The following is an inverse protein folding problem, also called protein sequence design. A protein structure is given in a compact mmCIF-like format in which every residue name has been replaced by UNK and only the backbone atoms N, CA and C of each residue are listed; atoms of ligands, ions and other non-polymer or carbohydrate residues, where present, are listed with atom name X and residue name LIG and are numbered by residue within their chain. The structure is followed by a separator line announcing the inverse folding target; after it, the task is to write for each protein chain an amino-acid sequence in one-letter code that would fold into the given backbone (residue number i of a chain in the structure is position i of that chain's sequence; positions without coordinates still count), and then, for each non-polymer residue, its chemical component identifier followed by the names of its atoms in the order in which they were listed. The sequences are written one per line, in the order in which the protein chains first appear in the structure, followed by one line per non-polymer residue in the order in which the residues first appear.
data_IF_872032713536
#
_entry.id   IF_872032713536
#
_cell.length_a   1.000
_cell.length_b   1.000
_cell.length_c   1.000
_cell.angle_alpha   90.00
_cell.angle_beta   90.00
_cell.angle_gamma   90.00
#
_symmetry.space_group_name_H-M   'P 1'
#
loop_
_entity.id
_entity.type
_entity.pdbx_description
1 polymer ?
#
# COMPACT_ATOMS: atom_id res chain seq x y z
N UNK A 1 0.87 3.90 -13.96
CA UNK A 1 2.31 3.91 -13.33
C UNK A 1 2.69 3.19 -11.83
N UNK A 2 3.69 2.54 -11.66
CA UNK A 2 3.50 1.53 -10.88
C UNK A 2 4.41 2.53 -9.11
N UNK A 3 3.83 2.12 -7.89
CA UNK A 3 4.18 2.89 -7.11
C UNK A 3 5.06 2.10 -6.01
N UNK A 4 6.36 1.97 -5.66
CA UNK A 4 6.84 1.12 -4.83
C UNK A 4 7.59 1.70 -3.55
N UNK A 5 6.96 1.40 -2.05
CA UNK A 5 7.76 1.87 -0.55
C UNK A 5 8.28 0.89 -0.30
N UNK A 6 9.44 1.20 0.26
CA UNK A 6 9.74 0.23 1.41
C UNK A 6 10.51 0.77 2.75
N UNK A 7 10.13 -0.04 3.77
CA UNK A 7 10.49 0.55 4.96
C UNK A 7 11.37 -0.34 5.80
N UNK A 8 12.41 0.15 6.58
CA UNK A 8 12.73 -0.57 7.82
C UNK A 8 13.32 0.62 8.78
N UNK A 9 13.56 -0.04 10.23
CA UNK A 9 13.50 1.36 11.24
C UNK A 9 12.71 1.10 12.25
N UNK A 10 12.11 1.94 13.65
CA UNK A 10 11.34 1.54 14.67
C UNK A 10 10.19 0.65 13.74
N UNK A 11 9.14 0.01 14.54
CA UNK A 11 7.98 -0.34 14.30
C UNK A 11 7.08 0.63 14.28
N UNK A 12 6.46 0.84 13.09
CA UNK A 12 5.46 1.75 12.90
C UNK A 12 4.11 1.40 12.23
N UNK A 13 2.94 1.76 12.01
CA UNK A 13 1.84 1.05 11.90
C UNK A 13 2.06 0.92 9.81
N UNK A 14 1.99 0.21 9.03
CA UNK A 14 1.53 0.65 7.40
C UNK A 14 1.21 1.26 7.25
N UNK A 15 0.03 2.20 7.52
CA UNK A 15 -1.06 3.78 7.03
C UNK A 15 0.50 4.68 7.32
N UNK A 16 1.51 4.66 8.13
CA UNK A 16 2.42 5.82 8.32
C UNK A 16 3.06 6.11 7.08
N UNK A 17 3.37 4.87 5.91
CA UNK A 17 3.88 5.16 4.67
C UNK A 17 2.91 4.86 3.34
N UNK A 18 1.70 4.15 3.68
CA UNK A 18 1.02 3.74 2.55
C UNK A 18 -0.27 4.56 2.63
N UNK A 19 -1.11 5.02 3.67
CA UNK A 19 -2.01 5.82 3.56
C UNK A 19 -2.63 7.38 4.00
N UNK A 20 -1.50 7.18 5.41
CA UNK A 20 -2.11 8.64 5.95
C UNK A 20 -1.34 10.10 5.47
N UNK A 21 0.08 9.87 4.86
CA UNK A 21 0.66 11.15 4.25
C UNK A 21 0.39 11.59 3.25
N UNK A 22 0.43 12.92 2.72
CA UNK A 22 -0.08 13.40 1.72
C UNK A 22 0.62 12.61 0.46
N UNK A 23 1.88 12.63 0.58
CA UNK A 23 2.44 12.01 -0.55
C UNK A 23 2.66 10.31 -0.54
N UNK A 24 1.34 9.96 0.42
CA UNK A 24 1.07 7.86 0.58
C UNK A 24 1.29 7.35 -0.64
N UNK A 25 1.50 6.25 -0.59
CA UNK A 25 1.23 5.14 -2.08
C UNK A 25 -0.44 5.08 -2.62
N UNK A 26 -1.16 5.71 -1.44
CA UNK A 26 -2.44 5.22 -1.94
C UNK A 26 -3.12 6.81 -2.61
N UNK A 27 -2.41 7.97 -1.98
CA UNK A 27 -3.00 8.90 -2.17
C UNK A 27 -2.52 9.41 -3.72
N UNK A 28 -1.29 8.50 -4.11
CA UNK A 28 -0.25 8.89 -5.50
C UNK A 28 -1.25 8.24 -6.42
N UNK A 29 -1.99 7.12 -5.96
CA UNK A 29 -2.75 6.11 -6.83
C UNK A 29 -4.14 6.77 -7.16
N UNK A 30 -4.45 7.57 -6.24
CA UNK A 30 -5.62 8.02 -6.75
C UNK A 30 -5.69 9.18 -7.11
N UNK A 31 -4.52 10.55 -7.28
CA UNK A 31 -4.11 11.32 -7.69
C UNK A 31 -3.54 10.97 -9.44
N UNK A 32 -3.02 9.69 -9.53
CA UNK A 32 -2.66 9.38 -10.74
C UNK A 32 -3.97 8.85 -12.03
N UNK A 33 -4.63 8.46 -11.33
CA UNK A 33 -6.04 7.95 -11.06
C UNK A 33 -6.92 9.03 -12.30
N UNK A 34 -7.00 10.07 -11.60
CA UNK A 34 -8.00 11.49 -12.10
C UNK A 34 -7.10 11.83 -12.93
N UNK A 35 -5.75 12.15 -12.88
CA UNK A 35 -5.04 12.74 -14.10
C UNK A 35 -4.77 12.05 -15.50
N UNK A 36 -5.19 10.61 -15.29
CA UNK A 36 -5.37 10.17 -16.53
C UNK A 36 -6.44 9.77 -16.86
N UNK A 37 -7.37 10.06 -16.11
CA UNK A 37 -9.09 10.11 -16.40
C UNK A 37 -9.30 8.25 -16.84
N UNK A 38 -8.53 7.47 -16.25
CA UNK A 38 -8.50 6.55 -16.51
C UNK A 38 -9.39 5.26 -15.36
N UNK A 39 -10.12 4.46 -15.44
CA UNK A 39 -10.73 3.92 -14.24
C UNK A 39 -10.15 2.42 -14.17
N UNK A 40 -9.03 1.96 -14.18
CA UNK A 40 -8.39 0.59 -14.24
C UNK A 40 -8.14 0.18 -13.06
N UNK A 41 -9.02 -0.91 -12.62
CA UNK A 41 -8.16 -1.30 -11.15
C UNK A 41 -7.08 -1.98 -11.49
N UNK A 42 -6.27 -1.86 -10.55
CA UNK A 42 -4.74 -2.25 -11.09
C UNK A 42 -4.08 -2.74 -9.95
N UNK A 43 -4.77 -3.05 -8.84
CA UNK A 43 -4.34 -4.11 -8.01
C UNK A 43 -2.79 -3.65 -7.18
N UNK A 44 -3.16 -4.12 -6.25
CA UNK A 44 -1.78 -3.66 -4.89
C UNK A 44 -0.99 -4.45 -4.37
N UNK A 45 -0.34 -4.81 -3.59
CA UNK A 45 -0.05 -5.42 -2.21
C UNK A 45 1.62 -4.92 -1.27
N UNK A 46 0.47 -5.15 -0.30
CA UNK A 46 1.73 -5.12 0.88
C UNK A 46 2.60 -6.57 1.65
N UNK A 47 3.49 -6.45 2.02
CA UNK A 47 4.36 -7.46 2.39
C UNK A 47 5.06 -6.96 3.69
N UNK A 48 4.87 -7.79 5.04
CA UNK A 48 5.49 -7.38 6.31
C UNK A 48 6.05 -8.62 6.69
N UNK A 49 7.28 -7.95 7.78
CA UNK A 49 7.53 -9.00 8.72
C UNK A 49 7.13 -8.41 10.37
N UNK A 50 7.08 -9.61 10.41
CA UNK A 50 6.55 -10.08 12.33
C UNK A 50 8.03 -10.51 12.82
N UNK A 51 7.73 -11.20 14.64
CA UNK A 51 8.92 -11.70 15.02
C UNK A 51 9.09 -12.85 14.22
N UNK A 52 8.67 -13.89 13.64
CA UNK A 52 9.13 -15.02 12.87
C UNK A 52 9.41 -14.39 10.92
N UNK A 53 10.34 -15.48 10.68
CA UNK A 53 10.81 -14.87 9.52
C UNK A 53 10.19 -15.08 8.10
N UNK A 54 8.48 -15.54 8.58
CA UNK A 54 7.68 -15.59 7.47
C UNK A 54 6.74 -14.26 6.85
N UNK A 55 6.69 -13.40 5.85
CA UNK A 55 6.17 -12.44 5.68
C UNK A 55 4.88 -12.56 5.96
N UNK A 56 4.41 -11.68 6.14
CA UNK A 56 2.56 -11.56 5.82
C UNK A 56 2.52 -10.94 4.29
N UNK A 57 1.26 -11.38 3.66
CA UNK A 57 0.83 -10.62 3.07
C UNK A 57 -0.39 -10.34 2.91
N UNK A 58 -0.53 -9.18 2.04
CA UNK A 58 -2.19 -8.81 2.22
C UNK A 58 -1.79 -8.03 0.00
N UNK A 59 -2.65 -8.76 -0.77
CA UNK A 59 -2.82 -8.14 -2.27
C UNK A 59 -4.47 -8.79 -2.48
N UNK A 60 -4.60 -7.84 -3.78
CA UNK A 60 -5.56 -7.82 -4.65
C UNK A 60 -5.27 -7.54 -5.81
N UNK A 61 -6.06 -7.31 -6.91
CA UNK A 61 -6.15 -7.28 -8.52
C UNK A 61 -7.06 -5.50 -8.11
N UNK A 62 -8.12 -5.64 -7.19
CA UNK A 62 -8.52 -4.01 -6.84
C UNK A 62 -7.94 -3.19 -6.75
N UNK A 63 -8.45 -1.73 -7.36
CA UNK A 63 -7.46 -0.53 -6.80
C UNK A 63 -7.45 -0.28 -5.09
N UNK A 64 -6.31 0.00 -4.76
CA UNK A 64 -5.74 0.10 -3.58
C UNK A 64 -7.34 1.18 -2.44
N UNK A 65 -7.52 2.29 -3.58
CA UNK A 65 -8.29 3.23 -2.81
C UNK A 65 -9.63 2.68 -2.44
N UNK A 66 -10.29 1.84 -3.29
CA UNK A 66 -11.50 1.29 -2.83
C UNK A 66 -11.70 -0.22 -1.76
N UNK A 67 -10.36 -0.02 -1.34
CA UNK A 67 -10.61 -1.65 -0.22
C UNK A 67 -10.55 -0.97 1.27
N UNK A 68 -11.35 -1.56 1.51
CA UNK A 68 -11.73 -0.78 2.63
C UNK A 68 -10.97 -1.80 4.05
N UNK A 69 -10.42 -3.59 3.63
CA UNK A 69 -9.61 -4.39 4.31
C UNK A 69 -7.95 -3.74 4.47
N UNK A 70 -7.91 -3.14 3.26
CA UNK A 70 -6.55 -2.31 3.39
C UNK A 70 -6.26 -1.52 4.10
N UNK A 71 -7.45 -0.37 4.08
CA UNK A 71 -7.43 0.69 5.61
C UNK A 71 -7.34 -0.23 6.43
N UNK A 72 -8.02 -1.03 7.12
CA UNK A 72 -8.03 -1.40 8.33
C UNK A 72 -6.79 -2.34 8.60
N UNK A 73 -5.90 -2.70 7.36
CA UNK A 73 -5.13 -4.23 7.68
C UNK A 73 -3.63 -2.78 8.39
N UNK A 74 -3.87 -1.80 7.35
CA UNK A 74 -2.34 -0.78 7.81
C UNK A 74 -2.72 -0.15 8.73
N UNK A 75 -4.00 0.17 9.24
CA UNK A 75 -4.10 0.55 10.42
C UNK A 75 -3.68 -0.52 11.63
N UNK A 76 -3.81 -1.42 11.37
CA UNK A 76 -3.90 -2.20 12.44
C UNK A 76 -2.46 -3.16 12.42
N UNK A 77 -1.67 -3.33 11.79
CA UNK A 77 -0.57 -3.88 11.85
C UNK A 77 0.79 -3.10 11.49
N UNK A 78 1.70 -3.38 12.30
CA UNK A 78 2.89 -2.70 12.74
C UNK A 78 3.75 -3.59 12.43
N UNK A 79 5.41 -2.48 11.84
CA UNK A 79 6.32 -3.49 11.30
C UNK A 79 7.40 -2.85 11.26
N UNK A 80 8.97 -3.28 11.69
CA UNK A 80 10.01 -2.52 11.16
C UNK A 80 10.66 -3.10 10.13
N UNK A 81 10.04 -3.90 9.39
CA UNK A 81 10.30 -4.15 8.11
C UNK A 81 9.29 -4.38 6.91
N UNK A 82 8.87 -3.65 6.10
CA UNK A 82 7.89 -3.91 5.03
C UNK A 82 7.64 -3.21 3.57
N UNK A 83 6.97 -3.77 2.75
CA UNK A 83 7.22 -3.33 1.11
C UNK A 83 5.55 -3.18 1.02
N UNK A 84 5.67 -2.06 0.14
CA UNK A 84 4.09 -1.68 -0.12
C UNK A 84 4.32 -1.46 -2.07
N UNK A 85 3.26 -1.77 -2.53
CA UNK A 85 3.38 -2.03 -4.18
C UNK A 85 1.91 -1.63 -4.17
N UNK A 86 1.53 -0.22 -5.38
CA UNK A 86 0.39 0.23 -6.18
C UNK A 86 1.00 -0.30 -7.56
N UNK A 87 0.08 -0.87 -8.13
CA UNK A 87 0.25 -0.84 -9.56
C UNK A 87 -0.59 0.05 -10.01
N UNK A 88 -0.77 0.98 -11.69
CA UNK A 88 -1.43 1.69 -12.23
C UNK A 88 -1.27 1.15 -13.66
N UNK A 89 -1.95 0.85 -14.40
CA UNK A 89 -2.02 1.14 -15.62
C UNK A 89 -1.99 2.37 -16.11
N UNK A 90 -1.53 2.42 -17.43
CA UNK A 90 -1.51 3.57 -17.96
C UNK A 90 -2.68 3.59 -19.11
#
# INVERSE_FOLDING_TARGET
MCRLAAYTGPSIPLQTIVSVPAHSLLKQSVAAREAALTVNGDGFGVCWYGDDRQPGQYRDVMPAWSDPNLANLCRMVRSDLFLAHIRAST
#
